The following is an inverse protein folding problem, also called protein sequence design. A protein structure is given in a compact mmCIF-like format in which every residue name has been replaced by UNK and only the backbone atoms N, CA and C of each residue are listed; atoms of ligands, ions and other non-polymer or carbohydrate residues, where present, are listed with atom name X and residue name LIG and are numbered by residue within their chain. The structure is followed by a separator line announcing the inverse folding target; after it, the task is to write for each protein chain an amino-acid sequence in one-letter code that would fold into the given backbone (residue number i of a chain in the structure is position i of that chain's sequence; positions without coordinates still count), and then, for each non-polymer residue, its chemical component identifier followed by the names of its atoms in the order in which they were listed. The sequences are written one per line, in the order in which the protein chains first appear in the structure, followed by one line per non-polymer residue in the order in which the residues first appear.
data_IF_400972237018
#
_entry.id   IF_400972237018
#
_cell.length_a   1.000
_cell.length_b   1.000
_cell.length_c   1.000
_cell.angle_alpha   90.00
_cell.angle_beta   90.00
_cell.angle_gamma   90.00
#
_symmetry.space_group_name_H-M   'P 1'
#
loop_
_entity.id
_entity.type
_entity.pdbx_description
1 polymer ?
#
# COMPACT_ATOMS: atom_id res chain seq x y z
N UNK A 1 -0.87 16.53 -1.50
CA UNK A 1 -1.31 15.73 -0.73
C UNK A 1 -0.60 14.39 -0.73
N UNK A 2 -0.36 13.82 -1.94
CA UNK A 2 0.67 13.31 -1.94
C UNK A 2 2.09 13.00 -1.21
N UNK A 3 2.68 13.84 -0.48
CA UNK A 3 3.77 13.39 0.30
C UNK A 3 2.97 13.35 1.89
N UNK A 4 2.17 14.16 2.03
CA UNK A 4 1.41 13.81 3.55
C UNK A 4 1.08 12.27 3.97
N UNK A 5 0.27 11.96 2.64
CA UNK A 5 -0.39 10.68 2.72
C UNK A 5 1.23 9.94 2.89
N UNK A 6 1.72 9.43 1.58
CA UNK A 6 2.61 8.64 1.50
C UNK A 6 3.68 8.42 2.80
N UNK A 7 4.11 9.73 3.62
CA UNK A 7 4.92 9.56 5.26
C UNK A 7 4.02 9.26 6.28
N UNK A 8 1.92 9.84 5.79
CA UNK A 8 1.64 8.67 7.07
C UNK A 8 1.74 7.23 6.62
N UNK A 9 1.54 6.43 5.42
CA UNK A 9 1.38 4.84 5.46
C UNK A 9 2.97 4.23 5.64
N UNK A 10 3.98 5.20 5.76
CA UNK A 10 4.79 4.57 5.62
C UNK A 10 5.31 4.47 7.62
N UNK A 11 4.84 5.64 8.40
CA UNK A 11 4.76 6.01 9.49
C UNK A 11 3.53 4.44 10.09
N UNK A 12 2.69 4.36 9.45
CA UNK A 12 1.41 3.17 10.01
C UNK A 12 1.88 1.64 9.52
N UNK A 13 3.16 1.87 8.66
CA UNK A 13 3.05 0.23 8.32
C UNK A 13 4.41 -0.36 9.41
N UNK A 14 5.36 1.18 10.13
CA UNK A 14 5.77 0.51 10.84
C UNK A 14 5.17 0.59 12.10
N UNK A 15 4.09 1.40 12.31
CA UNK A 15 3.65 1.20 13.81
C UNK A 15 2.92 0.16 13.39
N UNK A 16 2.33 -0.66 12.59
CA UNK A 16 1.28 -1.85 12.63
C UNK A 16 2.46 -3.24 12.74
N UNK A 17 3.47 -3.05 11.75
CA UNK A 17 4.36 -4.30 11.55
C UNK A 17 5.10 -4.54 13.43
N UNK A 18 5.62 -3.45 14.12
CA UNK A 18 6.00 -3.24 15.34
C UNK A 18 5.60 -4.14 16.78
N UNK A 19 4.17 -3.71 16.43
CA UNK A 19 2.74 -4.23 17.24
C UNK A 19 2.36 -5.59 16.90
N UNK A 20 2.42 -5.68 15.86
CA UNK A 20 2.14 -7.38 15.61
C UNK A 20 3.34 -8.34 15.87
N UNK A 21 4.99 -7.86 15.58
CA UNK A 21 5.77 -8.75 15.97
C UNK A 21 6.17 -9.01 17.55
N UNK A 22 5.22 -7.55 18.31
CA UNK A 22 5.05 -7.92 19.87
C UNK A 22 4.14 -8.79 20.32
N UNK A 23 3.12 -9.13 19.65
CA UNK A 23 2.18 -9.74 20.02
C UNK A 23 2.47 -11.30 19.16
N UNK A 24 3.12 -11.66 17.95
CA UNK A 24 3.58 -12.67 17.87
C UNK A 24 4.58 -13.41 18.64
N UNK A 25 5.53 -12.73 18.92
CA UNK A 25 6.73 -13.19 20.46
C UNK A 25 7.45 -13.85 19.63
N UNK A 26 7.46 -14.39 18.20
CA UNK A 26 8.28 -15.26 17.78
C UNK A 26 9.03 -14.78 16.51
N UNK A 27 7.74 -14.59 15.55
CA UNK A 27 8.59 -14.45 13.73
C UNK A 27 8.74 -12.94 14.10
N UNK A 28 9.48 -12.39 13.33
CA UNK A 28 9.66 -11.06 13.09
C UNK A 28 9.29 -10.73 11.26
N UNK A 29 8.98 -9.51 10.86
CA UNK A 29 8.79 -9.08 9.20
C UNK A 29 9.97 -9.03 8.72
N UNK A 30 9.90 -9.63 7.33
CA UNK A 30 11.23 -9.37 6.03
C UNK A 30 10.88 -8.60 5.31
N UNK A 31 11.23 -7.44 5.21
CA UNK A 31 11.31 -6.36 4.30
C UNK A 31 12.22 -6.82 3.10
N UNK A 32 11.46 -6.35 1.69
CA UNK A 32 11.66 -6.60 0.57
C UNK A 32 11.47 -4.70 -0.09
N UNK A 33 12.61 -4.74 -0.61
CA UNK A 33 12.73 -3.01 -0.46
C UNK A 33 12.69 -3.52 -2.73
N UNK A 34 11.26 -2.86 -3.24
CA UNK A 34 11.72 -2.76 -5.05
C UNK A 34 11.69 -1.76 -5.67
N UNK A 35 11.83 -1.09 -6.62
CA UNK A 35 11.46 0.04 -7.28
C UNK A 35 10.76 -1.17 -9.11
N UNK A 36 10.12 0.23 -9.55
CA UNK A 36 9.59 -0.05 -10.72
C UNK A 36 10.82 0.99 -12.11
N UNK A 37 10.83 0.35 -13.03
CA UNK A 37 11.20 0.81 -14.36
C UNK A 37 10.77 1.60 -14.92
N UNK A 38 9.11 1.42 -15.05
CA UNK A 38 7.93 2.59 -15.17
C UNK A 38 7.75 3.73 -14.50
N UNK A 39 8.51 3.65 -12.70
CA UNK A 39 8.03 4.48 -12.03
C UNK A 39 7.83 4.22 -10.54
N UNK A 40 8.40 5.21 -9.62
CA UNK A 40 8.18 4.60 -7.77
C UNK A 40 8.55 3.15 -7.71
N UNK A 41 7.98 2.54 -6.68
CA UNK A 41 8.04 1.30 -5.92
C UNK A 41 6.94 0.95 -4.88
N UNK A 42 8.00 0.23 -4.02
CA UNK A 42 7.31 0.05 -3.03
C UNK A 42 8.31 -0.91 -1.40
N UNK A 43 7.37 -0.79 -0.35
CA UNK A 43 7.94 -1.67 0.59
C UNK A 43 7.03 -2.76 1.25
N UNK A 44 7.34 -4.22 0.62
CA UNK A 44 6.64 -5.55 0.78
C UNK A 44 7.34 -5.39 2.89
N UNK A 45 6.78 -6.12 3.41
CA UNK A 45 7.44 -6.64 4.44
C UNK A 45 6.25 -8.27 4.94
N UNK A 46 6.58 -9.31 5.28
CA UNK A 46 5.99 -10.40 5.43
C UNK A 46 6.50 -11.13 6.83
N UNK A 47 5.73 -11.68 7.23
CA UNK A 47 5.78 -12.24 8.54
C UNK A 47 5.19 -14.12 8.46
N UNK A 48 6.03 -14.91 8.86
CA UNK A 48 5.58 -16.21 8.60
C UNK A 48 5.75 -17.43 9.31
N UNK A 49 5.49 -18.20 9.76
CA UNK A 49 5.51 -19.13 10.69
C UNK A 49 5.75 -18.62 12.20
N UNK A 50 4.87 -17.88 13.03
CA UNK A 50 4.93 -16.94 13.81
C UNK A 50 4.32 -18.06 14.85
N UNK A 51 3.94 -17.38 15.73
CA UNK A 51 3.53 -18.61 17.11
C UNK A 51 1.68 -17.97 17.17
N UNK A 52 1.32 -16.35 16.65
CA UNK A 52 0.15 -15.93 16.23
C UNK A 52 -0.69 -16.17 15.09
N UNK A 53 0.85 -15.27 13.81
CA UNK A 53 0.66 -15.21 12.71
C UNK A 53 1.21 -16.49 11.58
N UNK A 54 0.02 -17.53 11.11
CA UNK A 54 0.59 -18.39 10.41
C UNK A 54 1.43 -17.59 9.30
N UNK A 55 0.55 -16.56 8.24
CA UNK A 55 1.32 -16.07 7.51
C UNK A 55 0.47 -14.70 7.37
N UNK A 56 1.88 -13.21 7.13
CA UNK A 56 0.70 -12.14 7.30
C UNK A 56 1.65 -11.27 5.95
N UNK A 57 1.10 -10.17 5.26
CA UNK A 57 1.28 -9.24 4.77
C UNK A 57 1.50 -7.61 5.25
N UNK A 58 2.44 -7.04 5.24
CA UNK A 58 1.77 -5.44 5.09
C UNK A 58 2.70 -4.53 4.06
N UNK A 59 2.04 -4.07 3.60
CA UNK A 59 2.62 -3.52 2.40
C UNK A 59 2.21 -2.02 1.83
N UNK A 60 3.64 -1.35 1.38
CA UNK A 60 2.99 -0.17 0.86
C UNK A 60 4.22 0.00 -0.43
N UNK A 61 3.21 0.70 -1.25
CA UNK A 61 3.41 0.96 -2.52
C UNK A 61 3.14 3.06 -3.00
N UNK A 62 4.28 2.90 -3.60
CA UNK A 62 3.84 4.60 -3.99
C UNK A 62 4.72 4.12 -5.78
N UNK A 63 3.91 4.76 -6.37
CA UNK A 63 4.14 4.46 -7.92
C UNK A 63 3.83 6.04 -8.55
N UNK A 64 4.11 5.91 -9.97
CA UNK A 64 4.05 7.06 -11.12
C UNK A 64 4.45 7.04 -11.99
N UNK A 65 3.60 8.00 -12.79
CA UNK A 65 4.19 7.90 -14.51
C UNK A 65 2.81 8.35 -15.30
N UNK A 66 2.79 7.68 -17.02
CA UNK A 66 1.36 7.96 -17.33
C UNK A 66 0.56 7.16 -17.18
N UNK A 67 -0.67 7.87 -17.50
CA UNK A 67 -1.79 6.94 -16.72
C UNK A 67 -2.07 5.90 -18.13
N UNK A 68 -2.34 4.73 -17.61
CA UNK A 68 -2.55 3.88 -18.41
C UNK A 68 -3.59 4.18 -19.95
N UNK A 69 -3.96 3.45 -20.96
CA UNK A 69 -4.47 4.08 -22.12
C UNK A 69 -5.87 3.38 -21.49
N UNK A 70 -6.22 2.59 -20.62
CA UNK A 70 -7.38 2.44 -20.16
C UNK A 70 -8.17 2.99 -19.12
N UNK A 71 -7.61 3.51 -18.28
CA UNK A 71 -7.54 4.41 -17.51
C UNK A 71 -8.18 6.00 -17.91
N UNK A 72 -7.24 6.62 -19.09
CA UNK A 72 -7.48 7.29 -19.97
C UNK A 72 -8.90 7.66 -20.55
N UNK A 73 -9.31 6.20 -20.91
CA UNK A 73 -10.55 6.03 -21.66
C UNK A 73 -11.70 6.13 -20.60
N UNK A 74 -11.55 5.75 -19.59
CA UNK A 74 -12.66 5.48 -18.72
C UNK A 74 -12.87 7.08 -18.16
N UNK A 75 -11.95 7.83 -17.73
CA UNK A 75 -12.07 8.94 -17.21
C UNK A 75 -11.83 9.92 -18.47
N UNK A 76 -12.15 9.58 -19.72
CA UNK A 76 -12.10 10.71 -20.92
C UNK A 76 -11.05 12.10 -20.80
N UNK A 77 -10.28 11.25 -20.22
CA UNK A 77 -8.52 12.65 -20.34
C UNK A 77 -7.74 11.91 -21.70
N UNK A 78 -7.21 12.78 -22.00
CA UNK A 78 -6.03 12.35 -22.87
C UNK A 78 -4.77 12.84 -22.08
N UNK A 79 -4.10 11.33 -22.66
CA UNK A 79 -2.18 12.04 -21.93
C UNK A 79 -2.29 12.62 -20.82
N UNK A 80 -2.88 11.72 -19.57
CA UNK A 80 -2.49 12.52 -18.01
C UNK A 80 -1.29 11.62 -17.42
N UNK A 81 -0.45 12.25 -16.62
CA UNK A 81 0.27 11.67 -15.57
C UNK A 81 -0.53 11.15 -14.57
N UNK A 82 -0.18 10.33 -13.01
CA UNK A 82 -0.78 10.23 -12.40
C UNK A 82 0.66 9.79 -11.32
N UNK A 83 0.44 9.53 -10.08
CA UNK A 83 0.96 9.51 -8.86
C UNK A 83 -0.36 8.56 -8.05
N UNK A 84 0.35 7.30 -7.41
CA UNK A 84 -0.72 6.75 -6.67
C UNK A 84 0.12 5.69 -5.53
N UNK A 85 -0.42 5.83 -4.46
CA UNK A 85 0.01 4.95 -3.01
C UNK A 85 -1.14 4.95 -1.91
N UNK A 86 -0.32 3.63 -1.42
CA UNK A 86 -0.82 3.02 -0.25
C UNK A 86 -0.60 2.21 0.42
N UNK A 87 -1.27 1.36 1.63
CA UNK A 87 -0.79 0.60 2.43
C UNK A 87 -2.08 -0.36 2.10
N UNK A 88 -1.72 -1.73 1.91
CA UNK A 88 -2.58 -2.82 2.32
C UNK A 88 -1.96 -4.10 2.97
N UNK A 89 -2.37 -4.50 3.74
CA UNK A 89 -2.72 -5.56 4.54
C UNK A 89 -3.76 -7.08 4.66
N UNK A 90 -2.85 -7.83 4.78
CA UNK A 90 -3.59 -9.47 5.01
C UNK A 90 -3.08 -9.92 6.09
N UNK A 91 -3.81 -10.27 6.91
CA UNK A 91 -2.72 -11.60 8.49
C UNK A 91 -3.54 -12.36 8.03
N UNK A 92 -2.96 -13.80 8.42
CA UNK A 92 -3.61 -14.89 8.67
C UNK A 92 -3.37 -15.70 9.92
N UNK A 93 -4.05 -15.97 11.00
CA UNK A 93 -3.64 -15.95 12.67
C UNK A 93 -3.69 -17.53 12.54
N UNK A 94 -3.01 -18.23 13.02
CA UNK A 94 -2.33 -19.83 13.47
C UNK A 94 -3.99 -20.23 14.35
N UNK A 95 -4.23 -19.48 15.28
CA UNK A 95 -5.31 -20.09 15.97
C UNK A 95 -6.95 -20.10 15.15
N UNK A 96 -7.97 -20.55 14.94
CA UNK A 96 -9.22 -20.86 14.06
C UNK A 96 -10.57 -19.78 14.42
N UNK A 97 -10.43 -19.62 15.99
CA UNK A 97 -10.96 -18.43 16.49
C UNK A 97 -10.73 -17.20 16.64
N UNK A 98 -9.31 -16.84 15.60
CA UNK A 98 -9.21 -15.10 15.56
C UNK A 98 -9.31 -15.10 13.76
N UNK A 99 -9.90 -13.93 13.62
CA UNK A 99 -10.29 -13.86 12.34
C UNK A 99 -8.92 -13.38 11.19
N UNK A 100 -8.65 -13.60 10.23
CA UNK A 100 -8.32 -13.14 8.85
C UNK A 100 -8.70 -11.74 9.26
N UNK A 101 -7.74 -10.98 8.85
CA UNK A 101 -8.06 -9.12 8.43
C UNK A 101 -7.54 -8.85 7.10
N UNK A 102 -8.19 -8.41 6.29
CA UNK A 102 -7.93 -7.23 5.30
C UNK A 102 -7.89 -5.81 5.52
N UNK A 103 -7.03 -5.31 4.79
CA UNK A 103 -7.19 -3.88 5.20
C UNK A 103 -6.40 -3.06 3.87
N UNK A 104 -6.76 -2.06 3.32
CA UNK A 104 -6.43 -1.31 2.10
C UNK A 104 -6.71 0.52 2.81
N UNK A 105 -5.62 1.24 2.09
CA UNK A 105 -6.24 2.57 2.23
C UNK A 105 -5.27 3.52 1.29
N UNK A 106 -5.64 3.87 0.18
CA UNK A 106 -4.64 4.20 -0.80
C UNK A 106 -5.09 6.03 -1.00
N UNK A 107 -4.54 6.28 -1.78
CA UNK A 107 -4.81 7.71 -2.76
C UNK A 107 -4.29 7.81 -3.75
N UNK A 108 -4.60 8.91 -4.61
CA UNK A 108 -4.50 8.88 -6.37
C UNK A 108 -4.63 10.27 -6.60
N UNK A 109 -3.54 10.65 -6.92
CA UNK A 109 -3.81 12.24 -7.71
C UNK A 109 -3.38 12.27 -9.26
N UNK A 110 -4.12 12.89 -10.05
CA UNK A 110 -3.62 12.62 -11.63
C UNK A 110 -3.64 14.04 -11.92
N UNK A 111 -2.69 14.06 -12.99
CA UNK A 111 -1.93 15.70 -13.66
C UNK A 111 -2.28 15.99 -15.22
N UNK A 112 -2.07 17.26 -15.05
CA UNK A 112 -2.29 17.61 -16.67
C UNK A 112 -0.84 17.30 -17.36
N UNK A 113 -0.46 18.05 -18.50
CA UNK A 113 0.90 17.87 -18.86
C UNK A 113 1.84 19.49 -18.37
N UNK A 114 0.69 19.99 -18.05
CA UNK A 114 1.39 21.29 -16.79
C UNK A 114 1.73 21.06 -15.74
N UNK A 115 1.41 19.48 -15.42
CA UNK A 115 1.46 19.40 -13.59
C UNK A 115 0.32 19.64 -12.85
N UNK A 116 -0.40 20.04 -12.98
CA UNK A 116 -1.28 20.61 -12.15
C UNK A 116 -2.30 19.52 -11.89
N UNK A 117 -2.65 19.34 -10.67
CA UNK A 117 -3.73 18.38 -10.12
C UNK A 117 -5.32 18.51 -10.49
N UNK A 118 -5.36 17.63 -11.61
CA UNK A 118 -6.63 17.29 -12.16
C UNK A 118 -8.26 16.51 -12.07
N UNK A 119 -7.35 15.61 -11.00
CA UNK A 119 -8.32 15.21 -10.31
C UNK A 119 -7.67 13.85 -9.04
N UNK A 120 -8.41 14.12 -8.30
CA UNK A 120 -7.63 13.39 -6.57
C UNK A 120 -8.98 12.65 -5.64
N UNK A 121 -8.41 11.50 -5.34
CA UNK A 121 -9.34 10.93 -4.58
C UNK A 121 -8.51 9.83 -3.55
N UNK A 122 -9.11 9.51 -2.37
CA UNK A 122 -8.81 8.34 -0.88
C UNK A 122 -9.85 7.09 -1.67
N UNK A 123 -9.37 5.66 -1.30
CA UNK A 123 -10.06 5.09 -1.39
C UNK A 123 -9.36 3.54 -0.31
N UNK A 124 -10.38 2.88 0.15
CA UNK A 124 -10.13 1.89 1.09
C UNK A 124 -11.04 1.71 1.84
N UNK A 125 -10.48 0.78 3.10
CA UNK A 125 -11.34 0.13 3.92
C UNK A 125 -10.78 -1.11 4.65
N UNK A 126 -11.49 -1.61 5.54
CA UNK A 126 -11.13 -2.56 6.68
C UNK A 126 -12.48 -4.03 6.53
N UNK A 127 -11.90 -5.00 6.66
CA UNK A 127 -12.77 -6.06 6.70
C UNK A 127 -12.00 -7.79 7.45
#
# INVERSE_FOLDING_TARGET
MKDKFYNYIVALQNSITAELERIDGKATFQEDLWERKEGGGGKTRVIENGDVFEKGGVNISAVHGALPKSMQSYFGVQEADFFACGLSLVLHPVNPFVPTVHANWRYFEMYDKEGNIVDQWFGGGLD
#
